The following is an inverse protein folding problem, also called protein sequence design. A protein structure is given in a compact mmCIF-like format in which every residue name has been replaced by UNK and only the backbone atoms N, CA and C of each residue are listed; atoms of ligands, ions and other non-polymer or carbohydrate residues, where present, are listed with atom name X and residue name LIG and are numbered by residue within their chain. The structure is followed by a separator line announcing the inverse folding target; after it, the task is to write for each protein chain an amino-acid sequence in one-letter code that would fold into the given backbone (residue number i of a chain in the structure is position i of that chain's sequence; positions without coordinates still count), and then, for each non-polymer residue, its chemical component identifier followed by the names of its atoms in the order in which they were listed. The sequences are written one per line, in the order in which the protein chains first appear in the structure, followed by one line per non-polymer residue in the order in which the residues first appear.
data_IF_667270988824
#
_entry.id   IF_667270988824
#
_cell.length_a   1.000
_cell.length_b   1.000
_cell.length_c   1.000
_cell.angle_alpha   90.00
_cell.angle_beta   90.00
_cell.angle_gamma   90.00
#
_symmetry.space_group_name_H-M   'P 1'
#
loop_
_entity.id
_entity.type
_entity.pdbx_description
1 polymer ?
#
# COMPACT_ATOMS: atom_id res chain seq x y z
N UNK A 1 22.57 15.26 30.16
CA UNK A 1 22.85 14.42 31.19
C UNK A 1 22.27 14.02 31.55
N UNK A 2 20.80 13.59 31.00
CA UNK A 2 19.60 12.94 30.75
C UNK A 2 19.97 11.37 30.56
N UNK A 3 20.55 11.34 29.24
CA UNK A 3 20.91 10.26 28.51
C UNK A 3 21.24 9.05 28.98
N UNK A 4 22.34 9.45 29.93
CA UNK A 4 23.32 8.68 30.56
C UNK A 4 22.64 7.84 32.04
N UNK A 5 21.59 8.36 32.50
CA UNK A 5 21.10 8.09 33.94
C UNK A 5 19.77 6.49 33.13
N UNK A 6 18.81 7.13 31.65
CA UNK A 6 18.23 5.84 31.40
C UNK A 6 19.10 4.86 30.70
N UNK A 7 19.87 4.74 30.71
CA UNK A 7 20.71 3.54 29.67
C UNK A 7 21.07 2.39 31.28
N UNK A 8 21.50 3.27 32.35
CA UNK A 8 21.52 2.16 33.83
C UNK A 8 20.70 1.74 34.43
N UNK A 9 19.05 2.53 33.86
CA UNK A 9 17.64 2.20 34.34
C UNK A 9 17.47 0.60 33.67
N UNK A 10 17.93 0.76 32.40
CA UNK A 10 17.52 -0.42 31.83
C UNK A 10 18.22 -1.49 31.47
N UNK A 11 19.55 -1.47 31.83
CA UNK A 11 20.13 -2.52 32.76
C UNK A 11 19.81 -3.14 33.36
N UNK A 12 19.84 -2.40 34.43
CA UNK A 12 19.62 -2.92 35.90
C UNK A 12 17.94 -4.17 35.78
N UNK A 13 16.84 -3.48 35.25
CA UNK A 13 16.26 -4.29 34.98
C UNK A 13 16.04 -5.06 33.75
N UNK A 14 16.94 -5.30 32.94
CA UNK A 14 16.86 -6.78 32.34
C UNK A 14 17.98 -7.92 32.85
N UNK A 15 18.88 -7.31 34.05
CA UNK A 15 19.47 -7.88 34.90
C UNK A 15 18.50 -8.68 35.80
N UNK A 16 18.05 -7.73 36.82
CA UNK A 16 17.26 -8.55 37.81
C UNK A 16 15.95 -9.67 36.94
N UNK A 17 15.36 -9.17 35.88
CA UNK A 17 14.52 -9.84 35.08
C UNK A 17 15.45 -11.68 34.57
N UNK A 18 16.62 -11.44 34.29
CA UNK A 18 17.40 -12.75 34.14
C UNK A 18 17.86 -13.33 35.15
N UNK A 19 18.14 -12.85 36.66
CA UNK A 19 18.46 -13.19 37.62
C UNK A 19 17.34 -14.32 38.45
N UNK A 20 15.82 -13.28 38.38
CA UNK A 20 14.75 -14.24 39.02
C UNK A 20 13.77 -15.51 38.42
N UNK A 21 14.40 -15.12 36.89
CA UNK A 21 13.99 -16.16 35.41
C UNK A 21 14.60 -16.50 34.16
N UNK A 22 15.16 -18.02 34.97
CA UNK A 22 16.48 -18.18 34.83
C UNK A 22 16.59 -18.37 32.80
N UNK A 23 17.61 -18.95 32.18
CA UNK A 23 18.04 -18.79 30.63
C UNK A 23 16.82 -19.64 30.27
N UNK A 24 15.44 -20.29 30.65
CA UNK A 24 15.08 -21.17 29.67
C UNK A 24 13.68 -20.00 29.66
N UNK A 25 13.35 -19.27 29.77
CA UNK A 25 12.09 -18.25 29.68
C UNK A 25 12.64 -17.72 28.34
N UNK A 26 13.49 -17.74 27.57
CA UNK A 26 13.70 -16.96 26.20
C UNK A 26 13.64 -18.22 25.14
N UNK A 27 13.30 -18.86 25.41
CA UNK A 27 12.67 -20.50 24.52
C UNK A 27 11.30 -20.46 24.15
N UNK A 28 10.76 -19.81 25.08
CA UNK A 28 8.81 -19.62 25.11
C UNK A 28 8.48 -18.02 24.39
N UNK A 29 9.84 -17.06 24.34
CA UNK A 29 9.36 -16.03 23.78
C UNK A 29 9.64 -15.86 22.20
N UNK A 30 9.79 -16.69 21.49
CA UNK A 30 10.31 -16.79 20.43
C UNK A 30 8.85 -17.19 19.34
N UNK A 31 8.13 -18.04 20.36
CA UNK A 31 6.55 -18.35 19.33
C UNK A 31 5.85 -17.69 20.07
N UNK A 32 5.92 -16.83 20.58
CA UNK A 32 4.81 -16.01 21.28
C UNK A 32 4.73 -14.69 20.77
N UNK A 33 5.52 -14.40 19.77
CA UNK A 33 6.24 -12.85 19.43
C UNK A 33 5.01 -12.88 18.17
N UNK A 34 4.88 -13.72 17.37
CA UNK A 34 4.22 -13.94 16.07
C UNK A 34 2.45 -13.53 16.54
N UNK A 35 2.18 -13.90 17.47
CA UNK A 35 0.63 -14.02 17.63
C UNK A 35 -0.09 -13.04 18.44
N UNK A 36 1.15 -11.98 19.27
CA UNK A 36 0.71 -11.03 20.10
C UNK A 36 0.64 -9.48 18.67
N UNK A 37 1.62 -9.59 17.67
CA UNK A 37 1.42 -8.21 17.07
C UNK A 37 0.36 -8.32 16.40
N UNK A 38 -0.37 -9.64 15.69
CA UNK A 38 -1.35 -10.11 14.89
C UNK A 38 -2.63 -9.82 15.70
N UNK A 39 -2.93 -10.29 16.99
CA UNK A 39 -3.65 -10.09 17.58
C UNK A 39 -4.11 -8.28 18.25
N UNK A 40 -3.16 -7.99 18.05
CA UNK A 40 -3.20 -6.06 18.82
C UNK A 40 -3.59 -5.00 17.86
N UNK A 41 -3.35 -5.97 15.94
CA UNK A 41 -3.74 -5.20 14.98
C UNK A 41 -5.21 -5.14 14.76
N UNK A 42 -5.63 -6.10 15.22
CA UNK A 42 -7.21 -6.44 15.30
C UNK A 42 -7.92 -5.63 16.34
N UNK A 43 -7.76 -5.04 16.92
CA UNK A 43 -8.24 -4.40 18.20
C UNK A 43 -8.09 -2.90 17.90
N UNK A 44 -7.64 -1.94 16.94
CA UNK A 44 -7.84 -0.74 16.71
C UNK A 44 -9.22 -0.10 16.57
N UNK A 45 -9.51 0.93 17.14
CA UNK A 45 -11.32 1.54 17.24
C UNK A 45 -10.79 1.82 15.49
N UNK A 46 -12.03 1.92 14.87
CA UNK A 46 -11.96 1.96 13.49
C UNK A 46 -12.37 3.98 13.11
N UNK A 47 -12.71 4.91 14.16
CA UNK A 47 -12.41 5.96 14.57
C UNK A 47 -10.66 5.97 14.88
N UNK A 48 -9.87 5.60 15.06
CA UNK A 48 -8.50 5.49 14.92
C UNK A 48 -7.68 5.60 13.60
N UNK A 49 -8.37 4.31 12.89
CA UNK A 49 -8.42 4.59 11.85
C UNK A 49 -8.02 5.64 10.33
N UNK A 50 -9.35 5.92 10.58
CA UNK A 50 -10.01 7.40 9.99
C UNK A 50 -8.89 8.13 10.43
N UNK A 51 -8.49 8.91 11.55
CA UNK A 51 -8.04 9.65 11.75
C UNK A 51 -6.48 9.61 11.63
N UNK A 52 -5.70 8.84 11.57
CA UNK A 52 -5.03 8.00 11.05
C UNK A 52 -4.69 8.42 9.41
N UNK A 53 -5.74 7.74 8.68
CA UNK A 53 -5.84 8.31 7.17
C UNK A 53 -6.12 9.70 7.12
N UNK A 54 -6.63 10.71 7.80
CA UNK A 54 -6.66 12.30 7.82
C UNK A 54 -4.93 12.83 7.58
N UNK A 55 -4.19 12.17 8.89
CA UNK A 55 -3.25 12.12 9.01
C UNK A 55 -2.08 12.04 8.47
N UNK A 56 -2.26 10.88 7.34
CA UNK A 56 -1.49 10.09 6.30
C UNK A 56 -1.97 11.32 5.12
N UNK A 57 -3.04 11.94 4.85
CA UNK A 57 -3.13 12.62 3.79
C UNK A 57 -2.87 13.98 3.92
N UNK A 58 -2.57 14.82 5.01
CA UNK A 58 -2.26 15.65 5.15
C UNK A 58 -0.57 15.76 5.34
N UNK A 59 -0.45 14.54 5.42
CA UNK A 59 0.95 14.37 5.58
C UNK A 59 1.81 14.48 3.89
N UNK A 60 0.66 14.47 3.23
CA UNK A 60 0.52 14.91 1.66
C UNK A 60 1.41 16.36 1.00
N UNK A 61 0.31 17.19 2.28
CA UNK A 61 0.80 18.36 1.50
C UNK A 61 1.83 19.18 2.07
N UNK A 62 3.14 18.66 2.44
CA UNK A 62 4.40 18.93 2.33
C UNK A 62 5.35 18.80 0.76
N UNK A 63 5.11 17.64 0.74
CA UNK A 63 5.16 16.99 -0.18
C UNK A 63 4.55 17.74 -2.09
N UNK A 64 3.39 18.08 -1.96
CA UNK A 64 3.03 18.92 -3.17
C UNK A 64 2.96 19.86 -3.00
N UNK A 65 3.80 20.67 -2.02
CA UNK A 65 4.56 21.99 -1.76
C UNK A 65 5.90 21.99 -2.39
N UNK A 66 6.43 20.92 -2.39
CA UNK A 66 7.82 21.25 -2.78
C UNK A 66 7.68 20.85 -4.38
N UNK A 67 6.59 19.94 -4.62
CA UNK A 67 6.48 19.65 -5.83
C UNK A 67 5.89 20.68 -6.83
N UNK A 68 5.52 21.50 -6.25
CA UNK A 68 5.11 23.64 -6.84
C UNK A 68 5.90 23.82 -6.48
N UNK A 69 7.05 24.11 -5.60
CA UNK A 69 7.89 24.93 -5.43
C UNK A 69 9.20 24.77 -6.83
N UNK A 70 9.58 23.22 -7.47
CA UNK A 70 10.33 22.79 -8.13
C UNK A 70 9.50 23.12 -9.38
N UNK A 71 8.24 23.20 -9.75
CA UNK A 71 7.51 23.29 -10.86
C UNK A 71 7.61 24.44 -10.99
N UNK A 72 7.31 25.15 -10.06
CA UNK A 72 7.10 26.89 -10.37
C UNK A 72 8.95 27.44 -10.78
N UNK A 73 9.82 27.30 -10.10
CA UNK A 73 11.48 27.34 -10.41
C UNK A 73 11.35 26.65 -11.59
N UNK A 74 11.58 25.36 -11.82
CA UNK A 74 11.44 25.08 -13.46
C UNK A 74 10.69 26.13 -14.89
N UNK A 75 9.37 26.36 -14.34
CA UNK A 75 8.68 27.11 -15.30
C UNK A 75 9.45 28.21 -15.55
N UNK A 76 10.46 29.45 -14.71
CA UNK A 76 11.23 30.51 -14.61
C UNK A 76 12.49 29.92 -15.46
N UNK A 77 12.87 29.24 -15.58
CA UNK A 77 13.80 28.77 -16.18
C UNK A 77 13.49 28.53 -17.66
N UNK A 78 12.54 27.55 -17.95
CA UNK A 78 12.04 27.81 -19.39
C UNK A 78 11.80 29.32 -19.95
N UNK A 79 11.05 29.90 -19.24
CA UNK A 79 11.06 31.13 -19.66
C UNK A 79 12.14 31.89 -19.80
N UNK A 80 13.50 32.19 -19.36
CA UNK A 80 14.58 32.65 -19.18
C UNK A 80 15.20 31.86 -20.61
N UNK A 81 15.04 30.70 -20.76
CA UNK A 81 15.68 29.82 -22.13
C UNK A 81 15.07 30.24 -22.91
N UNK A 82 13.49 30.38 -23.18
CA UNK A 82 12.78 30.78 -24.33
C UNK A 82 13.32 32.25 -24.64
N UNK A 83 13.78 33.05 -23.79
CA UNK A 83 13.85 34.53 -24.66
C UNK A 83 15.20 34.72 -24.78
N UNK A 84 16.25 33.54 -23.97
CA UNK A 84 17.81 33.55 -24.62
C UNK A 84 17.57 33.02 -26.22
N UNK A 85 16.89 31.67 -26.28
CA UNK A 85 16.65 31.22 -28.08
C UNK A 85 15.69 32.13 -28.79
N UNK A 86 15.03 33.06 -28.33
CA UNK A 86 14.40 34.37 -29.21
C UNK A 86 15.80 35.10 -29.42
N UNK A 87 16.67 36.42 -28.59
CA UNK A 87 17.63 36.67 -28.65
C UNK A 87 18.83 36.22 -29.84
N UNK A 88 19.04 34.85 -29.59
CA UNK A 88 19.57 34.16 -30.52
C UNK A 88 19.28 34.18 -32.08
N UNK A 89 17.78 33.92 -31.92
CA UNK A 89 17.55 34.03 -33.35
C UNK A 89 17.41 35.10 -33.60
N UNK A 90 17.24 36.42 -32.99
CA UNK A 90 17.34 37.65 -33.66
C UNK A 90 18.55 38.01 -34.20
N UNK A 91 19.55 37.80 -33.47
CA UNK A 91 20.85 37.82 -33.61
C UNK A 91 21.15 36.95 -34.91
N UNK A 92 21.06 35.77 -35.02
CA UNK A 92 20.95 34.70 -36.41
C UNK A 92 20.32 35.73 -37.58
N UNK A 93 19.34 36.22 -37.59
CA UNK A 93 18.70 37.05 -38.46
C UNK A 93 19.30 37.90 -38.51
N UNK A 94 19.87 38.98 -37.71
CA UNK A 94 20.82 39.60 -38.36
C UNK A 94 21.67 39.71 -38.90
N UNK A 95 22.86 38.28 -38.54
CA UNK A 95 23.64 37.62 -39.54
C UNK A 95 23.39 37.26 -40.65
N UNK A 96 22.08 36.78 -40.67
CA UNK A 96 22.03 36.17 -42.40
C UNK A 96 21.77 37.59 -42.98
N UNK A 97 21.35 38.67 -43.09
CA UNK A 97 20.71 39.79 -43.10
C UNK A 97 22.08 40.14 -44.15
N UNK A 98 23.39 40.58 -42.83
CA UNK A 98 24.69 41.10 -42.98
C UNK A 98 25.00 40.10 -44.41
N UNK A 99 24.95 38.61 -44.03
CA UNK A 99 25.85 38.06 -45.01
C UNK A 99 25.17 38.09 -46.97
N UNK A 100 23.98 37.88 -46.75
CA UNK A 100 23.26 38.35 -48.07
C UNK A 100 23.32 39.85 -48.61
N UNK A 101 23.51 40.87 -47.59
CA UNK A 101 24.10 41.84 -48.29
C UNK A 101 25.49 41.78 -48.75
N UNK A 102 26.82 41.03 -48.22
CA UNK A 102 28.02 41.36 -48.23
C UNK A 102 27.57 40.56 -50.07
N UNK A 103 27.30 39.50 -49.84
CA UNK A 103 27.03 38.09 -51.00
C UNK A 103 26.50 39.44 -52.16
N UNK A 104 25.27 39.98 -51.68
CA UNK A 104 25.20 40.92 -53.12
C UNK A 104 25.55 41.93 -53.78
N UNK A 105 26.28 42.46 -53.07
CA UNK A 105 27.47 43.41 -53.28
C UNK A 105 28.59 42.71 -54.06
N UNK A 106 29.02 41.62 -53.77
CA UNK A 106 29.70 40.56 -54.26
C UNK A 106 29.16 40.47 -55.92
N UNK A 107 28.04 40.27 -56.25
CA UNK A 107 27.21 39.75 -57.36
C UNK A 107 27.31 41.31 -58.60
N UNK A 108 27.84 42.27 -57.60
CA UNK A 108 27.95 43.50 -58.31
C UNK A 108 29.30 43.62 -59.10
N UNK A 109 30.05 42.93 -58.91
CA UNK A 109 31.24 42.79 -59.94
C UNK A 109 32.68 43.99 -59.85
N UNK A 110 32.12 44.36 -58.46
CA UNK A 110 33.15 45.58 -58.37
C UNK A 110 33.91 44.98 -57.96
N UNK A 111 35.46 45.61 -58.07
CA UNK A 111 37.14 45.58 -57.82
C UNK A 111 37.11 46.12 -55.94
N UNK A 112 36.39 46.96 -55.86
CA UNK A 112 36.85 47.61 -53.98
C UNK A 112 35.36 47.73 -53.54
N UNK A 113 35.01 47.72 -52.52
CA UNK A 113 33.87 48.05 -51.43
C UNK A 113 34.11 48.67 -50.46
N UNK A 114 33.64 50.08 -50.30
CA UNK A 114 33.46 50.71 -48.71
C UNK A 114 32.80 50.30 -47.43
N UNK A 115 33.09 49.81 -46.13
CA UNK A 115 32.46 49.54 -45.44
C UNK A 115 32.92 50.67 -44.06
N UNK A 116 32.19 51.19 -43.29
CA UNK A 116 32.59 52.10 -42.25
C UNK A 116 34.00 52.83 -42.63
N UNK A 117 33.94 53.70 -43.38
CA UNK A 117 34.61 54.35 -43.73
C UNK A 117 36.56 53.07 -44.16
N UNK A 118 36.26 52.35 -45.07
CA UNK A 118 37.63 51.48 -44.86
C UNK A 118 37.09 50.78 -46.32
N UNK A 119 37.96 50.69 -46.98
CA UNK A 119 38.11 50.36 -48.30
C UNK A 119 38.53 48.88 -48.52
N UNK A 120 37.90 47.63 -49.42
CA UNK A 120 38.36 46.77 -49.13
C UNK A 120 38.18 45.94 -50.38
N UNK A 121 39.41 44.78 -50.88
CA UNK A 121 39.12 44.68 -51.83
C UNK A 121 37.90 43.03 -52.30
N UNK A 122 37.63 42.89 -53.47
CA UNK A 122 36.70 42.20 -53.52
C UNK A 122 37.30 40.91 -52.80
N UNK A 123 38.62 40.47 -53.34
CA UNK A 123 39.23 39.34 -52.45
C UNK A 123 38.51 39.02 -51.01
N UNK A 124 39.32 40.13 -50.13
CA UNK A 124 38.77 40.13 -48.81
C UNK A 124 37.54 40.33 -48.09
N UNK A 125 36.63 40.62 -48.90
CA UNK A 125 35.59 40.40 -48.97
C UNK A 125 34.47 39.45 -49.14
N UNK A 126 35.38 38.48 -49.74
CA UNK A 126 34.89 36.97 -50.09
C UNK A 126 34.94 35.93 -49.02
N UNK A 127 37.00 36.30 -48.63
CA UNK A 127 37.28 36.18 -46.95
C UNK A 127 36.57 35.89 -46.01
N UNK A 128 35.73 37.49 -45.64
CA UNK A 128 35.41 37.39 -44.64
C UNK A 128 33.82 36.82 -44.94
N UNK A 129 33.23 37.15 -45.93
CA UNK A 129 32.27 36.53 -45.87
C UNK A 129 31.73 34.51 -45.66
N UNK A 130 33.01 34.18 -46.47
CA UNK A 130 33.46 32.78 -46.25
C UNK A 130 33.28 32.33 -44.88
N UNK A 131 34.19 33.27 -43.71
CA UNK A 131 34.03 33.11 -42.35
C UNK A 131 33.13 33.26 -41.62
N UNK A 132 32.04 34.41 -41.96
CA UNK A 132 31.14 34.45 -41.47
C UNK A 132 29.94 33.84 -41.85
N UNK A 133 30.07 32.90 -42.98
CA UNK A 133 29.16 32.00 -43.55
C UNK A 133 29.20 30.72 -42.48
N UNK A 134 30.71 30.66 -42.23
CA UNK A 134 31.26 29.27 -41.06
C UNK A 134 30.41 29.67 -39.86
N UNK A 135 30.53 30.75 -39.68
CA UNK A 135 30.54 30.81 -38.11
C UNK A 135 28.52 30.82 -37.59
N UNK A 136 27.54 31.36 -38.83
CA UNK A 136 26.22 31.47 -39.14
C UNK A 136 26.23 29.80 -38.90
N UNK A 137 26.73 29.12 -39.99
CA UNK A 137 26.03 27.62 -39.76
C UNK A 137 26.22 27.01 -38.45
N UNK A 138 27.51 27.13 -38.24
CA UNK A 138 27.81 26.43 -36.46
C UNK A 138 26.49 27.48 -35.62
N UNK A 139 26.63 28.98 -35.54
CA UNK A 139 25.41 29.24 -34.70
C UNK A 139 24.25 28.94 -35.13
N UNK A 140 23.68 28.54 -36.02
CA UNK A 140 22.16 28.05 -36.58
C UNK A 140 22.07 26.95 -35.88
N UNK A 141 23.10 25.76 -35.99
CA UNK A 141 22.90 24.66 -36.18
C UNK A 141 22.45 24.64 -33.99
N UNK A 142 23.61 25.62 -33.49
CA UNK A 142 23.46 25.53 -32.01
C UNK A 142 22.16 25.96 -31.58
N UNK A 143 21.91 27.08 -32.12
CA UNK A 143 20.30 27.30 -32.21
C UNK A 143 19.46 26.68 -32.22
N UNK A 144 19.24 25.99 -33.18
CA UNK A 144 18.30 24.37 -33.53
C UNK A 144 18.58 23.48 -32.54
N UNK A 145 19.49 22.86 -31.76
CA UNK A 145 19.82 22.48 -30.75
C UNK A 145 19.22 22.95 -29.35
N UNK A 146 19.20 24.20 -29.31
CA UNK A 146 19.07 24.98 -28.08
C UNK A 146 17.51 24.70 -28.32
N UNK A 147 16.53 24.99 -29.21
CA UNK A 147 15.53 25.06 -29.84
C UNK A 147 14.64 23.63 -29.20
N UNK A 148 15.49 22.48 -30.06
CA UNK A 148 14.88 21.32 -29.51
C UNK A 148 14.70 21.13 -28.17
N UNK A 149 15.70 21.60 -27.11
CA UNK A 149 15.77 21.20 -25.82
C UNK A 149 15.18 22.36 -25.15
N UNK A 150 14.61 23.39 -25.36
CA UNK A 150 13.47 23.86 -24.96
C UNK A 150 12.16 23.32 -25.13
N UNK A 151 11.82 23.13 -26.62
CA UNK A 151 10.37 22.25 -26.72
C UNK A 151 10.42 20.38 -25.77
N UNK A 152 11.47 20.35 -25.70
CA UNK A 152 11.40 18.67 -24.69
C UNK A 152 11.34 19.34 -23.02
N UNK A 153 12.27 20.27 -22.59
CA UNK A 153 11.68 21.35 -21.57
C UNK A 153 10.54 21.41 -21.16
N UNK A 154 9.55 22.45 -22.18
CA UNK A 154 8.39 22.48 -21.97
C UNK A 154 7.24 21.18 -22.24
N UNK A 155 7.53 20.26 -23.26
CA UNK A 155 6.77 18.99 -23.39
C UNK A 155 6.91 18.82 -21.07
N UNK A 156 8.30 18.23 -20.95
CA UNK A 156 8.18 17.31 -19.57
C UNK A 156 7.51 18.59 -18.51
N UNK A 157 7.42 19.70 -18.14
CA UNK A 157 6.61 21.10 -17.74
C UNK A 157 5.18 20.32 -17.64
N UNK A 158 4.76 20.66 -18.62
CA UNK A 158 2.88 20.39 -18.90
C UNK A 158 2.82 18.95 -18.39
N UNK A 159 3.55 17.80 -18.46
CA UNK A 159 3.66 16.46 -17.54
C UNK A 159 3.63 16.76 -16.18
N UNK A 160 4.46 17.37 -15.90
CA UNK A 160 4.45 17.71 -14.59
C UNK A 160 3.79 18.29 -14.03
N UNK A 161 3.09 19.21 -14.41
CA UNK A 161 2.22 19.99 -14.19
C UNK A 161 0.42 19.65 -14.16
N UNK A 162 0.23 18.26 -14.87
CA UNK A 162 -0.39 17.54 -15.17
C UNK A 162 -0.67 16.46 -13.71
N UNK A 163 0.19 16.25 -13.37
CA UNK A 163 0.69 15.07 -12.29
C UNK A 163 0.82 16.13 -11.08
N UNK A 164 0.42 17.53 -10.85
CA UNK A 164 0.55 17.61 -10.05
C UNK A 164 -0.85 17.89 -9.88
N UNK A 165 -1.40 18.56 -10.72
CA UNK A 165 -3.31 18.73 -10.95
C UNK A 165 -3.57 17.44 -10.45
N UNK A 166 -3.15 16.06 -11.02
CA UNK A 166 -3.51 14.66 -10.27
C UNK A 166 -3.49 14.76 -8.59
N UNK A 167 -2.13 15.30 -8.46
CA UNK A 167 -2.30 14.13 -6.87
C UNK A 167 -3.08 15.94 -6.25
N UNK A 168 -2.94 16.94 -6.65
CA UNK A 168 -4.18 17.67 -5.71
C UNK A 168 -5.60 17.15 -5.66
N UNK A 169 -6.16 17.14 -7.01
CA UNK A 169 -7.20 16.42 -7.13
C UNK A 169 -7.28 15.05 -5.93
N UNK A 170 -6.54 13.98 -6.52
CA UNK A 170 -6.49 12.99 -5.64
C UNK A 170 -6.53 13.06 -3.99
N UNK A 171 -6.04 14.14 -3.60
CA UNK A 171 -6.04 14.34 -2.26
C UNK A 171 -7.28 14.53 -1.65
N UNK A 172 -7.86 15.40 -2.73
CA UNK A 172 -9.13 15.96 -2.25
C UNK A 172 -10.29 14.76 -2.39
N UNK A 173 -10.06 14.28 -3.29
CA UNK A 173 -11.19 13.01 -3.06
C UNK A 173 -10.75 11.91 -2.28
N UNK A 174 -9.69 12.02 -1.41
CA UNK A 174 -9.36 11.28 -0.27
C UNK A 174 -9.90 11.67 0.67
N UNK A 175 -9.82 13.25 1.18
CA UNK A 175 -10.69 14.03 2.01
C UNK A 175 -12.04 13.28 1.93
N UNK A 176 -12.52 13.95 0.69
CA UNK A 176 -14.18 13.28 0.57
C UNK A 176 -14.61 12.10 0.98
N UNK A 177 -13.38 10.78 0.66
CA UNK A 177 -13.19 9.53 1.26
C UNK A 177 -13.41 9.32 2.65
N UNK A 178 -12.70 9.59 3.38
CA UNK A 178 -12.50 10.26 4.68
C UNK A 178 -13.59 10.69 5.28
N UNK A 179 -14.21 11.92 5.02
CA UNK A 179 -15.54 12.30 5.34
C UNK A 179 -16.65 11.02 5.33
N UNK A 180 -16.49 10.86 4.21
CA UNK A 180 -17.78 9.70 4.25
C UNK A 180 -17.74 8.33 4.72
N UNK A 181 -16.16 8.07 5.56
CA UNK A 181 -16.15 6.68 6.39
C UNK A 181 -16.78 7.31 7.48
N UNK A 182 -16.50 8.63 8.21
CA UNK A 182 -16.74 8.67 9.24
C UNK A 182 -18.74 9.11 9.51
N UNK A 183 -18.83 9.68 8.61
CA UNK A 183 -20.44 9.61 8.51
C UNK A 183 -21.09 8.25 8.32
N UNK A 184 -20.51 7.22 7.70
CA UNK A 184 -20.73 6.17 7.65
C UNK A 184 -20.72 5.17 9.13
N UNK A 185 -19.48 5.47 9.62
CA UNK A 185 -19.22 5.00 11.36
C UNK A 185 -20.17 5.77 12.27
N UNK A 186 -20.29 6.55 12.30
CA UNK A 186 -21.40 7.51 13.29
C UNK A 186 -22.89 7.02 12.92
N UNK A 187 -23.04 6.20 11.87
CA UNK A 187 -24.53 5.67 11.47
C UNK A 187 -24.48 3.97 12.08
N UNK A 188 -23.37 3.90 11.83
CA UNK A 188 -23.27 2.54 12.44
C UNK A 188 -23.40 2.51 13.85
N UNK A 189 -22.84 3.43 14.73
CA UNK A 189 -23.01 3.36 15.63
C UNK A 189 -24.11 3.61 16.56
N UNK A 190 -24.88 4.45 15.95
CA UNK A 190 -26.15 5.02 16.59
C UNK A 190 -27.33 3.63 16.02
N UNK A 191 -26.91 2.75 14.97
CA UNK A 191 -28.06 1.87 15.10
C UNK A 191 -27.16 0.50 16.34
N UNK A 192 -26.22 0.87 16.63
CA UNK A 192 -25.88 -0.07 17.59
C UNK A 192 -25.81 0.12 18.92
N UNK A 193 -26.03 1.58 19.22
CA UNK A 193 -26.82 2.09 20.32
C UNK A 193 -27.90 1.92 20.45
N UNK A 194 -28.84 1.92 19.75
CA UNK A 194 -30.29 1.48 19.74
C UNK A 194 -30.26 -0.36 19.69
N UNK A 195 -29.40 -0.78 18.95
CA UNK A 195 -29.51 -2.44 18.70
C UNK A 195 -28.92 -3.29 19.89
N UNK A 196 -28.38 -2.17 21.05
CA UNK A 196 -28.54 -2.81 22.29
C UNK A 196 -29.24 -3.54 22.75
N UNK A 197 -29.92 -4.78 22.17
CA UNK A 197 -30.63 -6.03 22.51
C UNK A 197 -30.52 -6.37 24.20
N UNK A 198 -31.32 -6.35 24.86
CA UNK A 198 -30.30 -7.26 26.09
C UNK A 198 -30.38 -8.50 26.28
N UNK A 199 -29.54 -8.88 25.94
CA UNK A 199 -29.04 -10.32 26.02
C UNK A 199 -28.80 -10.77 27.64
N UNK A 200 -29.93 -11.66 27.87
CA UNK A 200 -30.41 -12.12 29.55
C UNK A 200 -29.04 -13.12 29.63
N UNK A 201 -27.67 -12.60 29.79
CA UNK A 201 -27.27 -13.70 30.40
C UNK A 201 -27.23 -14.13 31.81
N UNK A 202 -28.12 -13.93 32.18
CA UNK A 202 -28.63 -14.65 33.51
C UNK A 202 -28.63 -16.50 33.34
N UNK A 203 -29.09 -16.09 31.78
CA UNK A 203 -29.79 -17.79 31.73
C UNK A 203 -28.71 -18.42 31.28
N UNK A 204 -27.58 -17.87 31.01
CA UNK A 204 -26.00 -18.59 30.47
C UNK A 204 -25.62 -18.75 31.81
N UNK A 205 -25.11 -17.50 32.94
CA UNK A 205 -24.77 -18.30 33.96
C UNK A 205 -25.32 -18.79 35.15
N UNK A 206 -26.81 -18.81 34.89
CA UNK A 206 -27.44 -19.91 35.60
C UNK A 206 -27.23 -21.77 35.57
N UNK A 207 -27.33 -21.54 33.85
CA UNK A 207 -26.74 -22.75 33.20
C UNK A 207 -25.56 -23.66 33.71
N UNK A 208 -24.10 -23.01 33.46
CA UNK A 208 -22.83 -22.77 33.83
C UNK A 208 -22.65 -23.22 35.26
N UNK A 209 -23.22 -22.58 36.27
CA UNK A 209 -23.58 -22.92 37.37
C UNK A 209 -24.05 -24.17 37.82
N UNK A 210 -25.51 -24.73 37.04
CA UNK A 210 -26.26 -25.69 37.17
C UNK A 210 -25.32 -27.09 37.17
N UNK A 211 -24.33 -27.02 35.77
CA UNK A 211 -23.06 -27.95 35.28
C UNK A 211 -22.48 -28.03 36.61
N UNK A 212 -22.06 -26.65 37.11
CA UNK A 212 -20.75 -27.12 37.91
C UNK A 212 -21.45 -28.07 39.04
N UNK A 213 -22.70 -27.72 39.54
CA UNK A 213 -23.61 -28.61 40.90
C UNK A 213 -23.41 -30.16 40.42
N UNK A 214 -23.64 -29.86 39.20
CA UNK A 214 -23.79 -31.79 38.96
C UNK A 214 -23.44 -32.43 38.73
N UNK A 215 -21.61 -31.96 38.24
CA UNK A 215 -20.18 -32.83 38.12
C UNK A 215 -20.08 -33.00 39.77
N UNK A 216 -20.11 -31.85 40.88
CA UNK A 216 -19.63 -32.32 42.28
C UNK A 216 -20.76 -32.71 42.83
N UNK A 217 -22.30 -33.40 42.46
CA UNK A 217 -23.20 -34.41 42.86
C UNK A 217 -23.03 -35.58 42.46
N UNK A 218 -22.15 -35.81 41.05
CA UNK A 218 -21.52 -36.74 40.43
C UNK A 218 -20.50 -37.50 40.98
N UNK A 219 -19.16 -36.55 41.44
CA UNK A 219 -17.89 -37.05 42.16
C UNK A 219 -18.33 -36.91 43.44
N UNK A 220 -19.26 -37.09 44.52
CA UNK A 220 -19.89 -37.44 45.57
C UNK A 220 -20.35 -38.51 45.24
N UNK A 221 -20.97 -39.16 44.48
CA UNK A 221 -22.25 -40.33 44.28
C UNK A 221 -20.70 -40.99 43.94
N UNK A 222 -19.76 -41.37 43.09
CA UNK A 222 -19.00 -41.62 42.68
C UNK A 222 -17.86 -42.27 44.14
N UNK A 223 -17.59 -41.39 44.56
CA UNK A 223 -16.70 -41.06 46.57
C UNK A 223 -17.65 -42.01 46.90
N UNK A 224 -18.92 -41.96 47.24
CA UNK A 224 -20.11 -43.03 48.32
C UNK A 224 -19.93 -44.30 47.47
N UNK A 225 -20.37 -44.08 46.30
CA UNK A 225 -20.25 -45.72 45.40
C UNK A 225 -18.23 -46.63 45.67
N UNK A 226 -17.82 -45.46 45.67
CA UNK A 226 -16.55 -46.13 46.06
C UNK A 226 -15.59 -46.60 47.66
N UNK A 227 -16.53 -45.79 48.78
CA UNK A 227 -16.51 -46.41 49.95
C UNK A 227 -17.32 -46.95 50.58
N UNK A 228 -19.09 -47.35 49.81
CA UNK A 228 -19.59 -48.57 49.73
C UNK A 228 -18.71 -49.61 49.23
N UNK A 229 -18.60 -49.64 48.18
CA UNK A 229 -17.81 -51.02 48.05
C UNK A 229 -16.48 -51.00 48.36
N UNK A 230 -15.69 -49.79 49.39
CA UNK A 230 -14.92 -50.74 50.38
C UNK A 230 -15.12 -51.23 52.06
N UNK A 231 -16.61 -50.77 52.02
CA UNK A 231 -17.10 -51.79 53.17
C UNK A 231 -18.27 -52.72 53.05
N UNK A 232 -18.18 -53.07 51.73
CA UNK A 232 -18.27 -54.71 51.50
C UNK A 232 -17.84 -55.46 51.59
N UNK A 233 -16.73 -55.45 51.94
CA UNK A 233 -15.34 -56.69 52.31
C UNK A 233 -15.61 -58.43 51.66
N UNK A 234 -15.94 -58.06 50.20
CA UNK A 234 -15.92 -59.56 49.58
C UNK A 234 -15.32 -59.81 48.50
N UNK A 235 -14.46 -61.24 48.36
CA UNK A 235 -13.24 -61.07 47.46
C UNK A 235 -14.11 -61.53 46.13
N UNK A 236 -13.84 -61.47 44.80
CA UNK A 236 -14.27 -61.81 43.53
C UNK A 236 -13.45 -62.66 43.27
N UNK A 237 -12.97 -64.01 43.46
CA UNK A 237 -12.03 -65.31 42.74
C UNK A 237 -12.79 -66.02 41.49
N UNK A 238 -11.90 -66.15 40.39
CA UNK A 238 -12.05 -66.94 39.07
C UNK A 238 -13.22 -66.74 38.27
N UNK A 239 -12.73 -66.60 36.95
CA UNK A 239 -12.21 -67.37 36.32
C UNK A 239 -11.94 -66.89 34.63
N UNK A 240 -10.67 -66.72 34.20
CA UNK A 240 -10.31 -66.12 33.12
C UNK A 240 -11.35 -66.57 31.61
N UNK A 241 -11.28 -66.34 30.33
CA UNK A 241 -11.31 -66.57 29.20
C UNK A 241 -11.11 -65.55 28.04
N UNK A 242 -9.72 -65.39 27.54
CA UNK A 242 -9.21 -65.31 25.86
C UNK A 242 -9.98 -64.01 25.78
N UNK A 243 -8.61 -62.61 24.96
CA UNK A 243 -8.83 -62.55 24.01
C UNK A 243 -9.70 -62.46 22.78
N UNK A 244 -10.09 -61.43 22.37
CA UNK A 244 -10.02 -61.32 21.07
C UNK A 244 -10.20 -59.87 20.74
N UNK A 245 -9.02 -59.34 19.80
CA UNK A 245 -9.15 -58.45 19.14
C UNK A 245 -9.52 -58.80 17.80
N UNK A 246 -11.29 -57.76 17.70
CA UNK A 246 -11.84 -58.18 16.21
C UNK A 246 -13.07 -56.62 16.40
N UNK A 247 -12.79 -55.76 15.43
CA UNK A 247 -13.83 -54.83 15.39
C UNK A 247 -13.77 -53.64 16.03
N UNK A 248 -12.97 -53.05 16.15
CA UNK A 248 -13.15 -51.61 16.57
C UNK A 248 -13.96 -50.89 14.84
N UNK A 249 -13.72 -51.81 13.52
CA UNK A 249 -13.59 -51.52 12.49
C UNK A 249 -15.66 -51.78 12.37
N UNK A 250 -16.08 -52.34 12.76
CA UNK A 250 -17.82 -52.00 12.81
C UNK A 250 -18.27 -50.77 13.49
N UNK A 251 -17.21 -50.35 14.11
CA UNK A 251 -17.96 -49.09 14.97
C UNK A 251 -17.81 -47.56 14.40
N UNK A 252 -17.15 -47.69 12.99
CA UNK A 252 -16.53 -46.44 12.11
C UNK A 252 -17.71 -46.10 11.40
N UNK A 253 -18.52 -47.13 10.60
CA UNK A 253 -19.14 -47.32 9.66
C UNK A 253 -20.35 -46.77 10.21
N UNK A 254 -21.16 -47.19 11.61
CA UNK A 254 -22.12 -46.62 12.81
C UNK A 254 -22.13 -44.94 12.55
N UNK A 255 -21.09 -44.58 12.52
CA UNK A 255 -20.49 -43.04 12.78
C UNK A 255 -20.37 -42.08 11.63
N UNK A 256 -20.63 -42.51 10.77
CA UNK A 256 -20.09 -41.74 9.42
C UNK A 256 -21.46 -41.88 8.45
N UNK A 257 -22.33 -42.67 8.52
CA UNK A 257 -23.67 -42.80 8.16
C UNK A 257 -24.25 -43.41 6.81
N UNK A 258 -25.69 -43.90 6.67
CA UNK A 258 -26.10 -43.96 4.91
C UNK A 258 -26.65 -42.66 4.45
N UNK A 259 -25.98 -41.80 4.12
CA UNK A 259 -26.92 -40.77 2.77
C UNK A 259 -27.90 -41.44 2.61
N UNK A 260 -28.88 -40.73 3.39
CA UNK A 260 -30.18 -40.20 2.76
C UNK A 260 -30.52 -38.77 2.48
N UNK A 261 -30.53 -38.42 1.32
CA UNK A 261 -31.81 -37.83 0.82
C UNK A 261 -31.65 -37.06 -0.36
N UNK A 262 -32.54 -37.50 -1.63
CA UNK A 262 -32.72 -36.85 -2.56
C UNK A 262 -33.46 -38.21 -3.69
N UNK A 263 -34.70 -38.10 -3.63
CA UNK A 263 -36.09 -37.13 -4.27
C UNK A 263 -36.41 -37.34 -4.66
N UNK A 264 -37.36 -37.33 -5.76
CA UNK A 264 -38.24 -37.22 -6.48
C UNK A 264 -39.13 -38.51 -7.13
N UNK A 265 -40.37 -38.41 -7.24
CA UNK A 265 -41.69 -38.72 -8.30
C UNK A 265 -41.51 -40.22 -9.53
N UNK A 266 -43.02 -40.46 -9.00
CA UNK A 266 -43.79 -41.52 -9.54
C UNK A 266 -43.46 -41.08 -11.19
N UNK A 267 -43.69 -42.49 -12.14
CA UNK A 267 -44.54 -42.42 -13.45
C UNK A 267 -44.15 -42.02 -14.47
N UNK A 268 -43.12 -43.34 -15.29
CA UNK A 268 -43.45 -43.29 -16.76
C UNK A 268 -43.77 -44.31 -16.96
N UNK A 269 -44.80 -44.95 -17.90
CA UNK A 269 -45.66 -45.76 -18.71
C UNK A 269 -44.94 -47.55 -19.26
N UNK A 270 -45.11 -48.25 -18.97
CA UNK A 270 -44.75 -49.14 -19.67
C UNK A 270 -45.60 -50.13 -20.67
N UNK A 271 -46.04 -49.67 -21.87
CA UNK A 271 -46.75 -50.25 -23.15
C UNK A 271 -46.94 -51.97 -22.85
N UNK A 272 -47.91 -52.32 -23.82
CA UNK A 272 -48.20 -53.61 -24.70
C UNK A 272 -48.28 -55.14 -23.53
N UNK A 273 -49.03 -55.23 -23.01
CA UNK A 273 -50.12 -56.30 -23.92
C UNK A 273 -49.14 -57.94 -24.25
N UNK A 274 -49.75 -59.43 -23.87
CA UNK A 274 -50.58 -59.93 -23.67
C UNK A 274 -50.76 -60.94 -24.64
N UNK A 275 -51.14 -61.71 -24.47
CA UNK A 275 -51.08 -63.05 -25.26
C UNK A 275 -52.26 -63.34 -26.36
N UNK A 276 -51.82 -63.82 -27.61
CA UNK A 276 -52.39 -64.57 -28.37
C UNK A 276 -52.96 -64.12 -28.96
#
# INVERSE_FOLDING_TARGET
MFLKKSLIGAAVLVALGTFVFGRDALSYATTWGGTVRDAVKSEVPLEFEIERARTEVENLVPDIRDMMHVIASAQVDVDHKAKEVERRSDGLNSQKKAILALRNDLDTGRSEFVYASHTYSADDVRKDLEKRFKQYKVAENSLESDVQILTAWKKTMTANQEKLDTMLTAKQDLEVQIEQLEARLRTVEAAEATATLTFDDSKLAKAKKLIVELNKQLDVRERQASLEGQVNGLIPVEEATESTEASITNRIDDYFGPKTDTGSSSADESVADNDS
#
